data_IF_930684064429
#
_entry.id   IF_930684064429
#
_cell.length_a   1.000
_cell.length_b   1.000
_cell.length_c   1.000
_cell.angle_alpha   90.00
_cell.angle_beta   90.00
_cell.angle_gamma   90.00
#
_symmetry.space_group_name_H-M   'P 1'
#
loop_
_entity.id
_entity.type
_entity.pdbx_description
1 polymer ?
#
# COMPACT_ATOMS: atom_id res chain seq x y z
N UNK A 1 23.61 5.15 29.74
CA UNK A 1 24.61 4.49 27.92
C UNK A 1 23.77 3.95 26.97
N UNK A 2 22.72 3.49 27.42
CA UNK A 2 21.82 3.01 26.06
C UNK A 2 20.82 3.90 25.32
N UNK A 3 20.58 4.91 26.18
CA UNK A 3 19.58 5.86 25.34
C UNK A 3 20.28 6.54 23.89
N UNK A 4 21.30 7.21 24.29
CA UNK A 4 21.91 7.81 22.94
C UNK A 4 22.08 7.16 22.34
N UNK A 5 22.80 5.90 21.82
CA UNK A 5 22.34 4.84 20.77
C UNK A 5 21.62 4.75 19.67
N UNK A 6 20.23 5.05 20.18
CA UNK A 6 18.91 4.66 19.79
C UNK A 6 18.77 6.16 19.05
N UNK A 7 19.21 7.24 19.36
CA UNK A 7 19.06 8.63 18.76
C UNK A 7 20.38 8.90 17.77
N UNK A 8 21.17 8.39 17.50
CA UNK A 8 21.64 8.24 16.56
C UNK A 8 21.94 7.46 15.63
N UNK A 9 20.68 6.31 15.78
CA UNK A 9 20.38 5.57 14.40
C UNK A 9 19.34 6.37 13.90
N UNK A 10 18.60 6.71 14.17
CA UNK A 10 17.34 7.80 14.28
C UNK A 10 17.82 9.13 13.31
N UNK A 11 19.14 9.70 13.35
CA UNK A 11 19.58 10.69 13.35
C UNK A 11 20.31 10.37 11.79
N UNK A 12 20.90 9.12 11.40
CA UNK A 12 21.20 8.64 10.13
C UNK A 12 20.65 8.23 9.28
N UNK A 13 19.31 7.88 9.54
CA UNK A 13 17.99 7.39 8.43
C UNK A 13 17.64 8.78 7.83
N UNK A 14 17.55 9.56 8.67
CA UNK A 14 17.10 11.36 8.24
C UNK A 14 17.92 11.65 7.62
N UNK A 15 18.90 11.40 6.99
CA UNK A 15 20.53 12.04 6.33
C UNK A 15 20.87 11.04 5.39
N UNK A 16 20.58 9.98 5.24
CA UNK A 16 21.12 8.77 3.94
C UNK A 16 19.64 9.02 2.83
N UNK A 17 18.59 9.05 3.35
CA UNK A 17 17.25 9.01 2.85
C UNK A 17 17.18 10.24 2.10
N UNK A 18 17.74 11.35 2.22
CA UNK A 18 17.50 12.48 1.97
C UNK A 18 18.34 12.82 0.26
N UNK A 19 19.30 11.83 -0.17
CA UNK A 19 20.27 12.22 -1.39
C UNK A 19 20.30 11.71 -2.55
N UNK A 20 19.18 10.79 -2.86
CA UNK A 20 19.15 9.56 -3.77
C UNK A 20 17.40 10.19 -4.31
N UNK A 21 16.70 10.84 -3.59
CA UNK A 21 15.01 11.26 -3.91
C UNK A 21 15.45 12.18 -4.80
N UNK A 22 16.51 13.12 -4.95
CA UNK A 22 16.40 14.52 -5.68
C UNK A 22 16.34 14.01 -7.25
N UNK A 23 16.30 12.92 -7.52
CA UNK A 23 16.16 13.24 -9.49
C UNK A 23 14.57 12.67 -9.75
N UNK A 24 13.33 11.92 -8.61
CA UNK A 24 12.23 11.99 -9.48
C UNK A 24 11.46 12.86 -9.30
N UNK A 25 11.71 14.58 -8.89
CA UNK A 25 10.71 15.64 -8.79
C UNK A 25 10.60 16.01 -9.73
N UNK A 26 9.64 15.45 -10.59
CA UNK A 26 8.18 16.33 -11.38
C UNK A 26 7.20 16.02 -10.70
N UNK A 27 6.60 16.77 -9.78
CA UNK A 27 5.22 17.42 -9.22
C UNK A 27 5.04 16.35 -8.38
N UNK A 28 5.68 16.13 -7.02
CA UNK A 28 4.79 15.96 -6.14
C UNK A 28 3.59 16.76 -5.85
N UNK A 29 2.78 17.36 -6.53
CA UNK A 29 1.38 17.87 -6.71
C UNK A 29 0.29 16.93 -6.46
N UNK A 30 0.22 17.36 -5.24
CA UNK A 30 -1.68 16.82 -5.08
C UNK A 30 -2.22 15.62 -5.81
N UNK A 31 -2.14 14.37 -5.39
CA UNK A 31 -3.06 13.31 -6.24
C UNK A 31 -4.39 14.18 -6.51
N UNK A 32 -4.68 14.24 -7.63
CA UNK A 32 -5.71 15.24 -7.67
C UNK A 32 -6.88 14.29 -8.67
N UNK A 33 -7.95 14.21 -7.31
CA UNK A 33 -8.68 12.49 -8.08
C UNK A 33 -9.13 13.04 -9.47
N UNK A 34 -9.27 12.36 -10.01
CA UNK A 34 -9.56 11.98 -11.44
C UNK A 34 -11.14 11.48 -11.56
N UNK A 35 -12.07 12.42 -11.59
CA UNK A 35 -13.76 12.36 -12.21
C UNK A 35 -13.57 11.97 -13.26
N UNK A 36 -13.78 10.67 -13.80
CA UNK A 36 -13.83 9.93 -14.81
C UNK A 36 -15.54 9.10 -13.97
N UNK A 37 -16.70 9.67 -14.79
CA UNK A 37 -17.80 9.09 -14.49
C UNK A 37 -17.87 7.68 -14.69
N UNK A 38 -17.40 7.39 -15.93
CA UNK A 38 -17.11 6.20 -16.26
C UNK A 38 -16.38 5.07 -15.54
N UNK A 39 -15.11 5.34 -14.93
CA UNK A 39 -14.32 4.98 -14.29
C UNK A 39 -15.23 4.67 -12.43
N UNK A 40 -15.45 5.64 -12.09
CA UNK A 40 -16.95 5.40 -10.39
C UNK A 40 -17.34 4.74 -11.04
N UNK A 41 -18.17 4.43 -11.78
CA UNK A 41 -19.46 3.57 -12.29
C UNK A 41 -18.99 1.80 -12.19
N UNK A 42 -17.71 1.73 -13.02
CA UNK A 42 -17.22 0.66 -12.87
C UNK A 42 -16.59 -0.36 -11.66
N UNK A 43 -16.05 1.15 -10.70
CA UNK A 43 -15.81 0.36 -9.51
C UNK A 43 -17.08 0.88 -8.66
N UNK A 44 -17.83 1.38 -8.74
CA UNK A 44 -19.74 0.93 -8.60
C UNK A 44 -19.65 0.11 -8.30
N UNK A 45 -19.88 -0.72 -9.74
CA UNK A 45 -20.18 -2.48 -9.87
C UNK A 45 -19.31 -3.29 -9.42
N UNK A 46 -18.22 -3.25 -9.23
CA UNK A 46 -16.75 -3.95 -8.77
C UNK A 46 -17.07 -4.13 -7.15
N UNK A 47 -17.23 -3.04 -6.04
CA UNK A 47 -17.26 -2.62 -5.20
C UNK A 47 -18.83 -2.58 -4.20
N UNK A 48 -19.72 -2.56 -5.35
CA UNK A 48 -20.67 -2.46 -4.69
C UNK A 48 -21.33 -0.71 -4.13
N UNK A 49 -19.95 0.11 -3.78
CA UNK A 49 -19.82 1.31 -3.50
C UNK A 49 -18.43 1.66 -4.10
N UNK A 50 -18.67 3.44 -4.01
CA UNK A 50 -17.37 4.25 -4.57
C UNK A 50 -16.59 4.89 -2.73
N UNK A 51 -15.46 4.17 -2.57
CA UNK A 51 -14.98 5.06 -1.44
C UNK A 51 -14.81 6.07 -1.43
N UNK A 52 -14.86 6.44 -0.46
CA UNK A 52 -15.24 8.09 0.04
C UNK A 52 -13.83 8.88 -0.06
N UNK A 53 -12.44 7.95 0.23
CA UNK A 53 -10.93 8.34 -0.05
C UNK A 53 -10.27 7.71 -1.60
N UNK A 54 -11.16 7.50 -2.78
CA UNK A 54 -10.79 7.33 -3.94
C UNK A 54 -10.12 8.49 -4.60
N UNK A 55 -9.53 8.10 -5.46
CA UNK A 55 -8.71 9.13 -6.32
C UNK A 55 -8.32 9.10 -7.71
N UNK A 56 -8.55 7.81 -8.20
CA UNK A 56 -8.14 7.43 -9.69
C UNK A 56 -8.06 5.77 -9.77
N UNK A 57 -8.49 5.03 -11.05
CA UNK A 57 -8.02 4.14 -11.11
C UNK A 57 -7.07 3.83 -11.00
N UNK A 58 -6.12 3.00 -10.76
CA UNK A 58 -4.63 2.67 -10.83
C UNK A 58 -3.84 2.24 -11.46
N UNK A 59 -5.15 1.13 -11.67
CA UNK A 59 -4.52 -0.24 -12.72
C UNK A 59 -5.99 -0.93 -13.17
N UNK A 60 -5.35 -1.51 -14.52
CA UNK A 60 -6.50 -1.87 -15.41
C UNK A 60 -5.80 -3.37 -16.20
N UNK A 61 -7.06 -4.22 -16.53
CA UNK A 61 -7.08 -5.77 -17.15
C UNK A 61 -6.99 -4.78 -18.78
N UNK A 62 -6.52 -5.63 -19.31
CA UNK A 62 -6.12 -5.66 -21.15
C UNK A 62 -7.27 -5.37 -21.71
N UNK A 63 -8.42 -5.88 -21.14
CA UNK A 63 -10.37 -5.45 -21.56
C UNK A 63 -10.41 -4.15 -21.01
N UNK A 64 -9.63 -3.49 -19.97
CA UNK A 64 -10.05 -2.00 -19.58
C UNK A 64 -10.51 -2.33 -18.10
N UNK A 65 -10.96 -3.15 -17.61
CA UNK A 65 -11.15 -3.17 -16.49
C UNK A 65 -10.72 -3.10 -15.13
N UNK A 66 -10.93 -2.14 -14.24
CA UNK A 66 -10.14 -1.59 -12.90
C UNK A 66 -9.77 -2.78 -12.38
N UNK A 67 -8.35 -2.94 -11.90
CA UNK A 67 -7.91 -3.80 -11.05
C UNK A 67 -7.50 -3.22 -9.70
N UNK A 68 -7.20 -2.03 -9.59
CA UNK A 68 -6.80 -1.65 -8.03
C UNK A 68 -7.45 0.09 -8.77
N UNK A 69 -7.55 0.55 -7.64
CA UNK A 69 -7.77 2.05 -7.45
C UNK A 69 -6.42 2.94 -6.46
N UNK A 70 -6.71 3.73 -6.96
CA UNK A 70 -5.45 4.55 -5.74
C UNK A 70 -6.70 5.35 -4.81
N UNK A 71 -5.73 5.50 -3.80
CA UNK A 71 -6.66 6.07 -2.27
C UNK A 71 -6.07 6.94 -1.25
N UNK A 72 -6.70 7.94 -0.58
CA UNK A 72 -6.07 8.59 0.23
C UNK A 72 -5.59 7.82 1.28
N UNK A 73 -4.85 8.14 1.96
CA UNK A 73 -4.25 7.79 3.05
C UNK A 73 -5.13 7.69 4.40
N UNK A 74 -5.87 8.61 4.13
CA UNK A 74 -6.92 8.96 5.15
C UNK A 74 -8.68 8.54 4.76
N UNK A 75 -9.31 8.28 5.99
CA UNK A 75 -10.86 8.44 5.51
C UNK A 75 -11.46 6.96 4.87
N UNK A 76 -10.08 6.10 4.50
CA UNK A 76 -11.11 5.33 3.92
C UNK A 76 -11.44 4.11 4.34
N UNK A 77 -12.02 2.83 3.79
CA UNK A 77 -12.84 1.62 4.13
C UNK A 77 -14.17 1.46 4.09
N UNK A 78 -14.50 0.03 4.13
CA UNK A 78 -16.09 0.22 4.03
C UNK A 78 -17.26 0.73 4.95
N UNK A 79 -18.42 0.86 4.15
CA UNK A 79 -19.08 1.49 5.27
C UNK A 79 -18.96 1.19 6.33
N UNK A 80 -18.86 -0.18 7.39
CA UNK A 80 -18.63 -0.41 8.26
C UNK A 80 -17.78 0.92 9.35
N UNK A 81 -16.23 0.85 8.44
CA UNK A 81 -15.65 1.41 8.90
C UNK A 81 -15.65 2.86 9.31
N UNK A 82 -16.49 3.38 7.68
CA UNK A 82 -16.81 4.78 8.03
C UNK A 82 -17.34 4.75 9.31
N UNK A 83 -18.55 4.29 9.83
CA UNK A 83 -19.22 4.73 10.58
C UNK A 83 -18.98 4.75 11.91
N UNK A 84 -16.93 4.01 12.18
CA UNK A 84 -16.61 3.95 13.66
C UNK A 84 -15.41 4.90 13.31
N UNK A 85 -15.30 5.76 12.01
CA UNK A 85 -14.07 6.99 12.04
C UNK A 85 -14.90 8.47 12.34
N UNK A 86 -15.95 8.52 12.97
CA UNK A 86 -16.72 9.84 13.43
C UNK A 86 -16.01 10.31 14.52
N UNK A 87 -14.65 9.93 15.08
CA UNK A 87 -13.79 10.25 16.17
C UNK A 87 -13.15 11.05 16.51
N UNK A 88 -12.31 11.43 14.88
CA UNK A 88 -11.42 12.73 14.79
C UNK A 88 -11.51 13.77 13.65
N UNK A 89 -11.07 14.93 13.54
CA UNK A 89 -11.05 15.74 12.85
C UNK A 89 -10.35 15.19 11.64
N UNK A 90 -8.85 14.56 11.85
CA UNK A 90 -8.06 14.21 10.57
C UNK A 90 -9.11 12.67 10.09
N UNK A 91 -9.76 11.79 10.62
CA UNK A 91 -10.03 10.88 10.18
C UNK A 91 -9.10 9.92 10.37
N UNK A 92 -9.88 8.46 10.11
CA UNK A 92 -9.15 6.90 9.99
C UNK A 92 -8.18 6.96 9.03
N UNK A 93 -6.93 6.38 9.02
CA UNK A 93 -5.76 5.48 8.54
C UNK A 93 -6.78 4.67 7.80
N UNK A 94 -6.49 4.64 6.77
CA UNK A 94 -6.19 3.21 5.27
C UNK A 94 -5.12 2.65 5.06
N UNK A 95 -5.29 1.64 5.26
CA UNK A 95 -3.90 0.53 5.53
C UNK A 95 -3.32 0.00 3.63
N UNK A 96 -3.96 0.73 3.01
CA UNK A 96 -3.14 0.70 1.44
C UNK A 96 -3.46 1.81 0.70
N UNK A 97 -2.42 2.41 -0.16
CA UNK A 97 -2.79 3.33 -0.98
C UNK A 97 -3.29 2.71 -2.43
N UNK A 98 -3.40 1.45 -2.50
CA UNK A 98 -3.88 0.74 -3.76
C UNK A 98 -4.92 -0.23 -3.29
N UNK A 99 -5.65 -0.07 -3.35
CA UNK A 99 -7.30 -0.68 -3.19
C UNK A 99 -7.53 -1.66 -4.76
N UNK A 100 -7.78 -3.21 -4.02
CA UNK A 100 -7.84 -3.94 -5.19
C UNK A 100 -9.62 -4.00 -5.49
N UNK A 101 -9.74 -4.45 -6.49
CA UNK A 101 -11.31 -3.79 -7.16
C UNK A 101 -11.84 -5.08 -8.26
N UNK A 102 -11.04 -5.93 -8.45
CA UNK A 102 -11.98 -6.62 -9.50
C UNK A 102 -12.37 -8.06 -8.98
N UNK A 103 -13.55 -8.14 -9.08
CA UNK A 103 -14.28 -9.67 -8.47
C UNK A 103 -13.76 -11.19 -9.22
N UNK A 104 -13.52 -11.34 -10.52
CA UNK A 104 -12.89 -12.12 -11.40
C UNK A 104 -11.80 -12.59 -10.59
N UNK A 105 -10.48 -11.43 -11.05
CA UNK A 105 -9.15 -11.54 -10.23
C UNK A 105 -9.07 -11.90 -8.93
N UNK A 106 -10.18 -11.15 -8.32
CA UNK A 106 -10.06 -11.30 -7.04
C UNK A 106 -10.33 -12.79 -6.26
N UNK A 107 -11.71 -13.49 -7.10
CA UNK A 107 -11.51 -14.53 -6.99
C UNK A 107 -10.77 -15.68 -7.07
N UNK A 108 -9.77 -15.32 -7.96
CA UNK A 108 -8.71 -16.55 -8.23
C UNK A 108 -7.22 -15.89 -7.23
N UNK A 109 -7.13 -15.02 -6.61
CA UNK A 109 -6.18 -14.46 -5.68
C UNK A 109 -6.79 -15.36 -4.17
N UNK A 110 -8.30 -15.24 -4.12
CA UNK A 110 -9.12 -15.57 -2.76
C UNK A 110 -8.58 -17.27 -2.97
N UNK A 111 -8.57 -18.13 -4.09
CA UNK A 111 -8.86 -19.54 -4.15
C UNK A 111 -6.93 -19.46 -3.79
N UNK A 112 -5.83 -18.94 -4.66
CA UNK A 112 -4.56 -18.90 -4.12
C UNK A 112 -4.08 -19.09 -2.30
N UNK A 113 -4.67 -17.83 -1.67
CA UNK A 113 -4.88 -17.50 -0.64
C UNK A 113 -5.07 -18.76 0.47
N UNK A 114 -6.36 -19.55 -0.33
CA UNK A 114 -6.90 -20.56 0.51
C UNK A 114 -6.24 -22.07 0.15
N UNK A 115 -4.84 -21.98 -0.73
CA UNK A 115 -4.51 -22.98 -0.73
C UNK A 115 -3.12 -22.52 -0.16
N UNK A 116 -2.73 -21.64 0.66
CA UNK A 116 -2.11 -21.38 1.24
C UNK A 116 -0.20 -20.72 0.97
N UNK A 117 -0.58 -20.14 -0.56
CA UNK A 117 -0.01 -19.59 -1.14
C UNK A 117 0.92 -18.46 -0.35
N UNK A 118 0.48 -17.78 0.77
CA UNK A 118 1.13 -16.43 1.53
C UNK A 118 2.00 -17.56 2.32
N UNK A 119 2.08 -18.79 2.62
CA UNK A 119 3.22 -19.05 3.66
C UNK A 119 4.18 -19.96 2.54
N UNK A 120 3.66 -20.34 1.75
CA UNK A 120 4.57 -20.76 0.61
C UNK A 120 5.35 -19.81 0.25
N UNK A 121 4.62 -18.91 -0.27
CA UNK A 121 5.83 -17.47 -0.56
C UNK A 121 6.51 -17.04 0.52
N UNK A 122 6.06 -16.83 1.61
CA UNK A 122 6.99 -16.72 2.85
C UNK A 122 8.59 -17.03 3.07
N UNK A 123 8.11 -18.37 3.19
CA UNK A 123 9.00 -19.59 3.14
C UNK A 123 10.30 -19.57 1.90
N UNK A 124 9.67 -19.33 0.63
CA UNK A 124 10.38 -19.91 -0.58
C UNK A 124 10.92 -18.61 -1.08
N UNK A 125 10.82 -17.08 -0.66
CA UNK A 125 11.81 -15.82 -0.58
C UNK A 125 13.01 -16.25 -0.17
N UNK A 126 13.79 -15.72 -1.56
CA UNK A 126 15.45 -16.02 -1.47
C UNK A 126 15.54 -14.94 -1.03
N UNK A 127 17.15 -14.33 -0.34
CA UNK A 127 17.59 -13.75 0.26
C UNK A 127 17.36 -11.91 -0.97
N UNK A 128 18.03 -12.12 -2.05
CA UNK A 128 17.71 -10.73 -3.05
C UNK A 128 16.08 -10.32 -2.92
N UNK A 129 15.07 -11.15 -2.99
CA UNK A 129 13.70 -11.28 -2.69
C UNK A 129 13.52 -10.69 -1.26
N UNK A 130 13.78 -10.98 -0.58
CA UNK A 130 13.59 -10.39 0.79
C UNK A 130 13.83 -9.03 0.69
N UNK A 131 15.37 -8.63 0.50
CA UNK A 131 15.89 -7.68 0.27
C UNK A 131 15.24 -6.69 -0.51
N UNK A 132 14.46 -7.01 -2.09
CA UNK A 132 13.29 -6.15 -2.63
C UNK A 132 12.12 -5.95 -1.88
N UNK A 133 11.52 -6.82 -1.20
CA UNK A 133 10.48 -6.91 -0.56
C UNK A 133 10.12 -5.61 0.59
N UNK A 134 11.43 -5.59 1.15
CA UNK A 134 11.81 -4.51 2.31
C UNK A 134 11.45 -3.66 1.90
N UNK A 135 12.63 -3.02 1.00
CA UNK A 135 12.74 -1.79 -0.15
C UNK A 135 11.29 -1.78 -0.50
N UNK A 136 10.45 -2.59 -1.11
CA UNK A 136 9.49 -2.26 -1.31
C UNK A 136 8.38 -1.95 -0.09
N UNK A 137 8.62 -2.31 1.06
CA UNK A 137 7.40 -1.80 1.89
C UNK A 137 7.98 0.09 2.50
N UNK A 138 9.17 0.09 2.66
CA UNK A 138 10.15 1.39 2.71
C UNK A 138 9.63 2.30 1.74
N UNK A 139 9.78 2.06 0.29
CA UNK A 139 9.41 3.18 -0.30
C UNK A 139 7.85 3.00 -0.66
N UNK A 140 6.83 2.28 -0.10
CA UNK A 140 5.73 2.57 0.03
C UNK A 140 4.94 3.20 1.35
N UNK A 141 5.46 3.57 2.29
CA UNK A 141 5.29 3.91 3.35
C UNK A 141 5.95 5.89 3.07
N UNK A 142 7.12 5.81 2.72
CA UNK A 142 7.17 7.25 1.67
C UNK A 142 6.59 8.02 1.18
N UNK A 143 5.49 7.06 0.35
CA UNK A 143 5.37 7.35 -0.69
C UNK A 143 3.61 7.55 -0.29
N UNK A 144 3.45 7.00 0.90
CA UNK A 144 1.86 6.91 1.71
C UNK A 144 2.16 8.28 2.40
N UNK A 145 3.50 8.77 2.70
CA UNK A 145 3.79 9.87 3.53
C UNK A 145 3.13 11.23 2.76
N UNK A 146 3.93 11.21 1.69
CA UNK A 146 4.21 12.22 0.21
C UNK A 146 2.40 12.36 -0.17
N UNK A 147 2.17 11.42 -0.13
CA UNK A 147 0.63 11.50 -0.69
C UNK A 147 -0.47 12.11 -0.29
N UNK A 148 -0.33 12.47 1.48
CA UNK A 148 -1.11 13.43 2.25
C UNK A 148 -1.16 14.66 1.77
N UNK A 149 -1.64 15.66 2.16
CA UNK A 149 -1.94 16.92 1.26
C UNK A 149 -0.91 17.87 2.74
N UNK A 150 -0.18 19.24 2.62
CA UNK A 150 0.10 19.65 3.24
C UNK A 150 -0.38 19.96 5.10
N UNK A 151 -1.54 20.22 4.72
CA UNK A 151 -2.17 20.47 6.39
C UNK A 151 -2.23 19.25 6.91
N UNK A 152 -2.65 18.10 6.28
CA UNK A 152 -3.02 17.01 7.17
C UNK A 152 -1.48 16.25 7.82
N UNK A 153 -0.55 16.61 6.86
CA UNK A 153 0.77 16.55 7.25
C UNK A 153 1.19 17.45 8.32
N UNK A 154 0.76 18.66 8.24
CA UNK A 154 1.46 19.24 8.67
C UNK A 154 0.59 19.26 10.25
N UNK A 155 -0.80 19.08 10.36
CA UNK A 155 -1.03 18.49 11.62
C UNK A 155 -0.94 17.25 12.33
N UNK A 156 -0.64 16.10 11.53
CA UNK A 156 0.01 14.57 11.94
C UNK A 156 1.46 15.19 12.77
N UNK A 157 2.10 16.32 12.38
CA UNK A 157 3.51 16.34 13.01
C UNK A 157 3.18 17.55 14.42
N UNK A 158 2.35 18.49 13.98
CA UNK A 158 2.54 19.34 15.51
C UNK A 158 1.22 18.62 16.89
N UNK A 159 0.35 17.91 16.31
CA UNK A 159 -0.53 17.34 17.34
C UNK A 159 0.19 15.94 17.70
N UNK A 160 0.45 16.32 19.05
CA UNK A 160 0.87 15.04 19.69
C UNK A 160 0.35 13.65 19.82
N UNK A 161 -1.02 14.16 20.14
CA UNK A 161 -2.02 13.11 20.25
C UNK A 161 -2.29 11.94 19.01
N UNK A 162 -1.89 12.40 18.37
CA UNK A 162 -1.95 11.54 16.89
C UNK A 162 -0.45 10.91 16.58
N UNK A 163 0.29 11.18 17.45
CA UNK A 163 2.04 10.41 17.45
C UNK A 163 1.23 8.74 16.69
N UNK A 164 0.32 8.02 17.20
CA UNK A 164 0.20 6.62 16.84
C UNK A 164 -0.06 6.60 15.63
N UNK A 165 -1.34 7.70 14.83
CA UNK A 165 -1.73 7.72 13.68
C UNK A 165 -0.44 8.16 12.70
N UNK A 166 0.24 9.24 13.12
CA UNK A 166 1.56 9.45 12.23
C UNK A 166 2.14 8.35 12.18
N UNK A 167 2.48 7.66 13.28
CA UNK A 167 3.77 6.68 12.90
C UNK A 167 3.08 5.39 12.17
N UNK A 168 1.65 5.21 11.99
CA UNK A 168 1.55 4.08 11.23
C UNK A 168 1.46 4.84 9.50
N UNK A 169 0.87 5.94 9.55
CA UNK A 169 0.94 6.59 8.38
C UNK A 169 3.01 6.53 7.82
N UNK A 170 3.77 7.26 8.31
CA UNK A 170 5.02 6.77 8.03
C UNK A 170 5.44 5.38 8.01
N UNK A 171 5.36 4.30 8.75
CA UNK A 171 6.16 3.39 8.58
C UNK A 171 5.51 2.00 8.42
N UNK A 172 4.16 1.87 7.96
CA UNK A 172 3.56 0.63 7.18
C UNK A 172 4.22 0.61 6.04
N UNK A 173 4.21 -0.20 5.37
CA UNK A 173 4.22 -0.48 4.06
C UNK A 173 2.96 -1.21 3.69
N UNK A 174 2.80 -1.87 2.51
CA UNK A 174 1.81 -2.47 1.87
C UNK A 174 0.76 -3.49 2.65
N UNK A 175 -0.15 -3.62 2.91
CA UNK A 175 -1.37 -3.48 3.58
C UNK A 175 -1.05 -3.12 5.24
N UNK A 176 -0.68 -2.23 5.10
CA UNK A 176 -0.65 -1.64 6.91
C UNK A 176 0.29 -2.40 7.27
N UNK A 177 1.20 -3.07 7.09
CA UNK A 177 2.13 -3.97 7.94
C UNK A 177 3.30 -3.21 8.24
N UNK A 178 3.67 -3.00 9.88
CA UNK A 178 4.36 -2.44 10.18
C UNK A 178 6.24 -2.81 9.99
N UNK A 179 6.62 -1.69 9.35
CA UNK A 179 8.12 -2.34 9.48
C UNK A 179 8.99 -2.55 11.02
N UNK A 180 8.60 -1.39 11.71
CA UNK A 180 8.80 -1.85 13.10
C UNK A 180 8.77 -2.79 14.87
N UNK A 181 7.82 -4.09 13.70
CA UNK A 181 7.96 -5.48 13.91
C UNK A 181 9.25 -6.32 13.51
N UNK A 182 9.84 -6.46 12.43
CA UNK A 182 10.93 -7.35 12.46
C UNK A 182 12.32 -6.88 13.37
N UNK A 183 12.21 -7.35 14.48
CA UNK A 183 13.28 -7.28 15.02
C UNK A 183 14.48 -7.87 14.96
N UNK A 184 14.36 -8.76 14.01
CA UNK A 184 15.58 -9.55 13.53
C UNK A 184 15.87 -9.26 12.04
N UNK A 185 17.29 -8.79 11.45
CA UNK A 185 17.57 -8.41 10.05
C UNK A 185 16.92 -9.51 9.17
N UNK A 186 16.86 -10.30 9.54
CA UNK A 186 16.67 -11.93 8.78
C UNK A 186 15.06 -12.53 8.35
N UNK A 187 14.52 -11.19 9.52
CA UNK A 187 12.92 -11.58 9.18
C UNK A 187 12.18 -10.99 8.26
N UNK A 188 11.33 -11.69 7.35
CA UNK A 188 10.85 -10.45 6.42
C UNK A 188 9.80 -9.89 7.30
N UNK A 189 8.81 -8.76 6.64
CA UNK A 189 7.67 -8.40 6.95
C UNK A 189 6.67 -9.42 6.64
N UNK A 190 5.67 -9.63 7.45
CA UNK A 190 4.49 -10.42 7.57
C UNK A 190 3.81 -9.92 5.97
N UNK A 191 3.53 -10.95 4.91
CA UNK A 191 2.65 -10.48 3.87
C UNK A 191 1.47 -11.51 4.42
N UNK A 192 0.60 -10.25 4.58
CA UNK A 192 -1.14 -10.87 5.06
C UNK A 192 -1.61 -10.72 4.03
N UNK A 193 -1.67 -10.56 2.51
CA UNK A 193 -2.57 -11.08 1.64
C UNK A 193 -2.05 -10.35 0.37
N UNK A 194 -2.49 -11.14 -0.23
CA UNK A 194 -1.91 -11.37 -1.58
C UNK A 194 -2.79 -10.32 -2.41
N UNK A 195 -3.80 -10.10 -2.40
CA UNK A 195 -4.60 -8.94 -3.28
C UNK A 195 -4.30 -7.93 -2.58
N UNK A 196 -3.14 -7.53 -1.69
CA UNK A 196 -2.72 -5.73 -1.49
C UNK A 196 -1.77 -5.91 -2.20
N UNK A 197 -0.98 -7.09 -2.21
CA UNK A 197 0.58 -6.68 -2.79
C UNK A 197 0.59 -7.02 -4.49
N UNK A 198 -0.79 -7.90 -4.97
CA UNK A 198 -1.33 -7.30 -6.51
C UNK A 198 -1.72 -6.38 -6.81
N UNK A 199 -2.00 -5.44 -5.95
CA UNK A 199 -3.09 -4.19 -5.90
C UNK A 199 -1.68 -2.97 -6.50
N UNK A 200 -0.53 -3.50 -5.30
CA UNK A 200 0.34 -2.23 -5.86
C UNK A 200 1.23 -2.65 -6.84
N UNK A 201 1.42 -4.07 -6.70
CA UNK A 201 2.53 -4.06 -8.32
C UNK A 201 1.86 -3.45 -9.73
N UNK A 202 0.69 -4.14 -9.45
CA UNK A 202 -0.24 -3.69 -11.08
C UNK A 202 -0.09 -1.95 -10.88
N UNK A 203 -0.19 -1.28 -10.36
CA UNK A 203 -0.03 -0.32 -10.01
C UNK A 203 0.79 0.97 -10.06
N UNK A 204 1.80 0.48 -9.56
CA UNK A 204 2.93 0.75 -9.55
C UNK A 204 4.56 -0.02 -9.45
N UNK A 205 4.74 -0.32 -10.40
CA UNK A 205 5.57 -1.68 -10.54
C UNK A 205 7.03 -1.30 -10.67
N UNK A 206 7.26 -0.09 -10.57
CA UNK A 206 8.59 0.88 -10.12
C UNK A 206 9.43 0.17 -8.97
N UNK A 207 7.95 0.74 -7.61
CA UNK A 207 8.61 -0.07 -6.29
C UNK A 207 9.07 -0.75 -6.37
N UNK A 208 9.17 -2.08 -7.10
CA UNK A 208 9.73 -3.45 -6.87
C UNK A 208 8.58 -4.43 -6.12
N UNK A 209 8.15 -5.46 -6.41
CA UNK A 209 7.19 -6.31 -5.78
C UNK A 209 7.11 -7.51 -5.56
N UNK A 210 8.22 -8.49 -5.00
CA UNK A 210 8.27 -9.63 -5.43
C UNK A 210 7.13 -10.48 -5.49
N UNK A 211 6.74 -10.35 -4.07
CA UNK A 211 5.35 -10.99 -3.72
C UNK A 211 4.01 -10.71 -4.87
N UNK A 212 3.98 -9.79 -5.49
CA UNK A 212 2.87 -9.02 -6.33
C UNK A 212 3.51 -9.78 -7.83
N UNK A 213 4.61 -9.63 -8.31
CA UNK A 213 5.16 -10.28 -9.36
C UNK A 213 4.81 -11.90 -9.55
N UNK A 214 4.69 -12.39 -8.59
CA UNK A 214 4.84 -14.15 -8.19
C UNK A 214 3.23 -14.61 -8.16
N UNK A 215 2.16 -13.55 -7.73
CA UNK A 215 0.82 -13.39 -7.89
C UNK A 215 0.72 -13.46 -9.32
N UNK A 216 1.23 -12.44 -9.75
CA UNK A 216 0.51 -12.30 -10.99
C UNK A 216 0.99 -13.18 -12.30
N UNK A 217 2.62 -14.14 -11.95
CA UNK A 217 2.63 -15.56 -12.63
C UNK A 217 1.71 -16.36 -12.17
N UNK A 218 1.09 -16.77 -11.20
CA UNK A 218 0.28 -18.02 -10.85
C UNK A 218 -1.15 -17.68 -11.60
N UNK A 219 -1.41 -16.17 -11.08
CA UNK A 219 -2.88 -15.50 -11.86
C UNK A 219 -2.80 -16.50 -13.72
N UNK A 220 -1.53 -16.01 -14.47
CA UNK A 220 -1.39 -16.62 -15.47
C UNK A 220 -1.30 -18.08 -15.69
N UNK A 221 -0.44 -18.77 -14.43
CA UNK A 221 -0.89 -20.53 -14.57
C UNK A 221 -1.94 -20.90 -14.64
N UNK A 222 -2.38 -20.83 -13.69
CA UNK A 222 -3.55 -21.56 -13.09
C UNK A 222 -5.14 -20.87 -13.29
N UNK A 223 -4.94 -19.57 -13.57
CA UNK A 223 -6.56 -19.13 -14.23
C UNK A 223 -6.20 -18.35 -15.55
N UNK A 224 -5.33 -19.28 -16.65
CA UNK A 224 -5.53 -19.15 -18.29
C UNK A 224 -6.58 -17.89 -19.03
N UNK A 225 -7.76 -18.60 -17.96
CA UNK A 225 -8.64 -17.42 -18.78
C UNK A 225 -8.96 -16.19 -18.31
N UNK A 226 -8.35 -15.74 -17.06
CA UNK A 226 -8.15 -14.48 -16.83
C UNK A 226 -7.62 -13.23 -17.85
N UNK A 227 -8.11 -12.65 -18.21
CA UNK A 227 -8.05 -11.05 -18.60
C UNK A 227 -6.90 -10.44 -17.55
N UNK A 228 -5.56 -10.37 -17.66
CA UNK A 228 -4.93 -9.84 -16.62
C UNK A 228 -4.17 -8.00 -17.02
#
# INVERSE_FOLDING_TARGET
>A
MKLLQYYFILFQITTACGFLCLQATRNAEYIVPRNDDHDRELVRQQLGYVPTNWVCVSARTQAGDPIAIQTYPLQGGSMRRQAKAKMSDIGTPFPTLFWFTNPLIGTAIAELERQGYIQRIQESLNKSEKEELLACHEKYASMRWESLSSDHRQKLIEDPSLQRLRTMLQCSGVAGTMLSGSANMDSIPSIKCLHAHYAQFRSCRELGNPVGRRVHHWLQEDFPDLVL
#
